data_IF_441032947809
#
_entry.id   IF_441032947809
#
_cell.length_a   1.000
_cell.length_b   1.000
_cell.length_c   1.000
_cell.angle_alpha   90.00
_cell.angle_beta   90.00
_cell.angle_gamma   90.00
#
_symmetry.space_group_name_H-M   'P 1'
#
loop_
_entity.id
_entity.type
_entity.pdbx_description
1 polymer ?
#
# COMPACT_ATOMS: atom_id res chain seq x y z
N UNK A 1 -53.60 -82.32 7.15
CA UNK A 1 -54.24 -81.40 6.72
C UNK A 1 -53.85 -79.80 6.85
N UNK A 2 -53.28 -79.28 5.29
CA UNK A 2 -52.36 -78.43 5.79
C UNK A 2 -52.97 -76.89 5.69
N UNK A 3 -52.01 -75.42 6.54
CA UNK A 3 -51.55 -74.84 5.51
C UNK A 3 -50.69 -74.00 6.74
N UNK A 4 -49.42 -73.53 5.77
CA UNK A 4 -49.01 -72.27 5.64
C UNK A 4 -48.44 -71.53 6.96
N UNK A 5 -47.20 -71.68 6.97
CA UNK A 5 -46.17 -70.47 7.07
C UNK A 5 -46.42 -69.28 6.59
N UNK A 6 -46.76 -67.98 7.02
CA UNK A 6 -46.39 -66.43 5.65
C UNK A 6 -45.18 -65.89 7.32
N UNK A 7 -44.40 -66.21 6.95
CA UNK A 7 -42.99 -64.72 7.44
C UNK A 7 -43.17 -63.63 6.84
N UNK A 8 -43.75 -62.31 7.14
CA UNK A 8 -43.45 -60.90 7.37
C UNK A 8 -42.42 -60.44 7.89
N UNK A 9 -41.18 -60.76 7.38
CA UNK A 9 -39.86 -59.82 7.76
C UNK A 9 -40.14 -58.44 6.90
N UNK A 10 -40.24 -57.77 8.17
CA UNK A 10 -40.23 -56.20 8.00
C UNK A 10 -39.01 -55.80 8.45
N UNK A 11 -38.27 -55.84 6.85
CA UNK A 11 -37.28 -55.01 6.72
C UNK A 11 -37.25 -53.92 6.58
N UNK A 12 -37.32 -52.84 8.07
CA UNK A 12 -37.30 -51.54 7.78
C UNK A 12 -36.10 -50.74 7.44
N UNK A 13 -36.09 -51.08 6.33
CA UNK A 13 -34.76 -50.40 5.30
C UNK A 13 -34.67 -49.28 6.02
N UNK A 14 -33.36 -48.74 6.90
CA UNK A 14 -32.85 -47.26 7.48
C UNK A 14 -32.30 -46.44 6.30
N UNK A 15 -33.15 -45.63 5.30
CA UNK A 15 -33.01 -44.94 4.21
C UNK A 15 -31.61 -43.92 4.75
N UNK A 16 -30.24 -44.68 4.20
CA UNK A 16 -28.98 -43.65 4.53
C UNK A 16 -29.19 -43.17 3.46
N UNK A 17 -29.81 -41.87 3.22
CA UNK A 17 -28.98 -40.68 1.99
C UNK A 17 -28.14 -40.20 2.59
N UNK A 18 -26.97 -40.39 1.71
CA UNK A 18 -25.85 -40.31 1.70
C UNK A 18 -26.19 -38.64 0.93
N UNK A 19 -26.10 -38.57 1.55
CA UNK A 19 -26.27 -36.04 1.09
C UNK A 19 -24.33 -36.02 0.87
N UNK A 20 -24.12 -36.26 -0.16
CA UNK A 20 -22.94 -36.08 -0.74
C UNK A 20 -23.10 -34.70 -1.05
N UNK A 21 -22.51 -33.72 -0.06
CA UNK A 21 -22.50 -32.31 -0.44
C UNK A 21 -21.60 -32.19 -1.46
N UNK A 22 -22.31 -31.83 -2.53
CA UNK A 22 -21.24 -31.41 -3.74
C UNK A 22 -20.58 -30.03 -3.39
N UNK A 23 -19.62 -29.78 -2.83
CA UNK A 23 -19.13 -28.28 -2.68
C UNK A 23 -18.69 -27.48 -3.92
N UNK A 24 -19.79 -26.79 -4.54
CA UNK A 24 -19.88 -25.89 -5.39
C UNK A 24 -18.81 -25.58 -6.14
N UNK A 25 -18.11 -25.50 -7.12
CA UNK A 25 -16.86 -24.66 -7.57
C UNK A 25 -16.85 -23.27 -7.08
N UNK A 26 -15.97 -22.87 -6.60
CA UNK A 26 -15.56 -21.53 -5.97
C UNK A 26 -14.37 -21.35 -6.23
N UNK A 27 -14.07 -19.86 -6.15
CA UNK A 27 -12.77 -18.89 -6.88
C UNK A 27 -12.38 -17.16 -5.63
N UNK A 28 -11.70 -17.96 -4.74
CA UNK A 28 -11.52 -16.81 -3.98
C UNK A 28 -10.07 -16.09 -4.18
N UNK A 29 -10.07 -14.66 -4.32
CA UNK A 29 -8.59 -13.78 -4.26
C UNK A 29 -8.20 -13.26 -2.87
N UNK A 30 -7.20 -13.19 -2.87
CA UNK A 30 -6.48 -12.87 -1.42
C UNK A 30 -5.47 -11.59 -1.83
N UNK A 31 -5.08 -10.01 -2.08
CA UNK A 31 -6.44 -9.27 -1.04
C UNK A 31 -7.24 -9.67 -2.24
N UNK A 32 -8.76 -8.79 -1.42
CA UNK A 32 -10.27 -8.36 -1.84
C UNK A 32 -9.86 -7.35 -2.97
N UNK A 33 -10.52 -7.77 -4.38
CA UNK A 33 -10.33 -6.32 -5.33
C UNK A 33 -9.82 -5.90 -5.59
N UNK A 34 -8.32 -4.68 -4.67
CA UNK A 34 -7.79 -4.07 -4.93
C UNK A 34 -6.51 -3.90 -3.98
N UNK A 35 -5.56 -3.27 -4.18
CA UNK A 35 -4.58 -3.24 -3.26
C UNK A 35 -3.28 -2.25 -3.47
N UNK A 36 -2.98 -2.07 -2.42
CA UNK A 36 -1.99 -0.99 -2.68
C UNK A 36 -0.70 -1.70 -1.86
N UNK A 37 0.25 -1.54 -3.01
CA UNK A 37 1.83 -1.46 -2.36
C UNK A 37 3.12 -0.82 -2.82
N UNK A 38 3.73 -0.90 -1.82
CA UNK A 38 5.15 0.81 -1.57
C UNK A 38 6.07 -0.25 -2.67
N UNK A 39 7.08 0.54 -4.10
CA UNK A 39 7.80 0.46 -4.58
C UNK A 39 9.14 -0.24 -3.75
N UNK A 40 9.23 -1.16 -4.22
CA UNK A 40 10.46 -1.99 -3.44
C UNK A 40 10.14 -3.47 -2.41
N UNK A 41 9.24 -3.50 -2.23
CA UNK A 41 8.12 -4.42 -1.53
C UNK A 41 8.15 -5.48 -2.14
N UNK A 42 7.85 -6.93 -1.54
CA UNK A 42 7.36 -7.77 -2.13
C UNK A 42 6.05 -7.95 -1.63
N UNK A 43 5.47 -8.32 -2.63
CA UNK A 43 4.02 -8.22 -3.07
C UNK A 43 3.30 -9.65 -3.79
N UNK A 44 2.42 -9.97 -2.90
CA UNK A 44 2.03 -11.51 -3.18
C UNK A 44 0.67 -11.46 -3.05
N UNK A 45 0.13 -11.63 -4.33
CA UNK A 45 -0.83 -11.87 -4.79
C UNK A 45 -2.09 -13.83 -4.92
N UNK A 46 -2.75 -13.64 -4.11
CA UNK A 46 -3.38 -15.01 -4.22
C UNK A 46 -4.42 -15.53 -4.23
N UNK A 47 -4.74 -16.79 -5.60
CA UNK A 47 -5.91 -17.13 -5.81
C UNK A 47 -6.14 -18.29 -5.41
N UNK A 48 -7.46 -18.88 -5.01
CA UNK A 48 -7.38 -20.50 -4.62
C UNK A 48 -8.83 -20.84 -4.85
N UNK A 49 -9.08 -22.04 -4.95
CA UNK A 49 -10.61 -22.43 -5.20
C UNK A 49 -10.92 -23.97 -4.42
N UNK A 50 -12.21 -23.74 -4.24
CA UNK A 50 -13.00 -24.95 -3.46
C UNK A 50 -14.15 -25.58 -4.29
N UNK A 51 -14.09 -26.75 -4.12
CA UNK A 51 -15.21 -27.46 -4.68
C UNK A 51 -14.29 -28.11 -6.09
N UNK A 52 -13.20 -27.78 -6.33
CA UNK A 52 -13.00 -28.93 -7.22
C UNK A 52 -10.90 -29.68 -6.75
N UNK A 53 -11.09 -30.68 -7.14
CA UNK A 53 -10.15 -31.55 -7.28
C UNK A 53 -8.70 -31.11 -7.43
N UNK A 54 -8.86 -31.14 -9.17
CA UNK A 54 -7.97 -31.10 -10.04
C UNK A 54 -8.39 -29.71 -10.86
N UNK A 55 -7.79 -28.58 -10.21
CA UNK A 55 -8.23 -27.27 -10.66
C UNK A 55 -6.56 -26.88 -11.15
N UNK A 56 -6.84 -26.02 -12.27
CA UNK A 56 -5.49 -25.23 -13.05
C UNK A 56 -5.92 -23.88 -13.13
N UNK A 57 -5.06 -22.94 -12.86
CA UNK A 57 -4.93 -21.35 -12.52
C UNK A 57 -4.06 -21.01 -13.73
N UNK A 58 -4.18 -19.75 -14.34
CA UNK A 58 -3.60 -18.88 -15.20
C UNK A 58 -3.64 -17.51 -14.70
N UNK A 59 -2.60 -16.67 -14.50
CA UNK A 59 -2.48 -15.62 -14.79
C UNK A 59 -2.48 -14.78 -15.94
N UNK A 60 -3.29 -13.24 -15.83
CA UNK A 60 -2.50 -12.11 -16.68
C UNK A 60 -2.99 -11.15 -16.47
N UNK A 61 -2.29 -10.15 -17.11
CA UNK A 61 -2.61 -8.66 -16.58
C UNK A 61 -4.08 -8.25 -17.27
N UNK A 62 -4.61 -7.24 -17.08
CA UNK A 62 -5.98 -7.23 -18.34
C UNK A 62 -5.68 -6.20 -19.54
N UNK A 63 -4.92 -5.97 -19.68
CA UNK A 63 -4.14 -5.48 -21.35
C UNK A 63 -3.09 -6.76 -21.66
N UNK A 64 -3.10 -7.53 -21.09
CA UNK A 64 -1.84 -8.72 -21.78
C UNK A 64 -0.38 -8.61 -21.51
N UNK A 65 -0.03 -7.17 -21.03
CA UNK A 65 1.34 -6.81 -20.34
C UNK A 65 1.80 -7.94 -20.09
N UNK A 66 2.96 -8.18 -19.88
CA UNK A 66 3.79 -8.82 -18.70
C UNK A 66 3.43 -9.14 -16.99
N UNK A 67 3.40 -9.61 -16.34
CA UNK A 67 3.37 -10.45 -14.96
C UNK A 67 3.97 -9.33 -14.26
N UNK A 68 5.34 -9.14 -14.63
CA UNK A 68 6.47 -8.42 -13.60
C UNK A 68 6.48 -9.36 -12.37
N UNK A 69 6.39 -10.48 -12.50
CA UNK A 69 6.51 -11.23 -11.42
C UNK A 69 6.12 -12.64 -11.83
N UNK A 70 6.25 -13.63 -10.44
CA UNK A 70 6.66 -15.15 -10.78
C UNK A 70 5.51 -15.90 -9.78
N UNK A 71 4.71 -16.95 -10.48
CA UNK A 71 3.77 -17.70 -10.23
C UNK A 71 4.32 -19.03 -10.15
N UNK A 72 3.60 -19.24 -8.60
CA UNK A 72 3.97 -20.31 -7.53
C UNK A 72 2.14 -21.07 -7.65
N UNK A 73 2.38 -22.47 -8.02
CA UNK A 73 0.78 -23.12 -7.95
C UNK A 73 1.02 -24.72 -7.18
N UNK A 74 0.28 -24.85 -5.95
CA UNK A 74 0.38 -25.80 -5.31
C UNK A 74 -1.16 -26.36 -5.01
N UNK A 75 -1.55 -27.83 -5.49
CA UNK A 75 -2.62 -28.15 -5.14
C UNK A 75 -3.73 -27.13 -6.20
N UNK A 76 -4.93 -26.77 -4.72
CA UNK A 76 -5.92 -25.80 -4.64
C UNK A 76 -5.54 -24.16 -4.79
N UNK A 77 -4.43 -23.71 -5.03
CA UNK A 77 -3.49 -22.39 -4.73
C UNK A 77 -2.56 -22.34 -5.58
N UNK A 78 -2.68 -20.87 -6.21
CA UNK A 78 -1.93 -20.02 -7.13
C UNK A 78 -1.29 -18.45 -6.56
N UNK A 79 -0.45 -18.46 -6.37
CA UNK A 79 0.55 -17.31 -5.88
C UNK A 79 1.26 -16.15 -6.64
N UNK A 80 0.67 -15.26 -7.31
CA UNK A 80 2.00 -14.42 -8.00
C UNK A 80 2.30 -13.91 -6.99
N UNK A 81 4.19 -13.61 -6.92
CA UNK A 81 5.31 -13.20 -6.23
C UNK A 81 6.05 -12.17 -7.16
N UNK A 82 5.43 -10.62 -6.73
CA UNK A 82 6.44 -9.41 -7.49
C UNK A 82 7.25 -9.11 -6.07
N UNK A 83 8.74 -8.95 -6.79
CA UNK A 83 9.59 -9.11 -5.83
C UNK A 83 10.83 -8.68 -6.86
N UNK A 84 11.30 -7.38 -6.55
CA UNK A 84 10.35 -6.32 -5.76
C UNK A 84 9.14 -5.62 -6.85
N UNK A 85 8.53 -4.96 -5.83
CA UNK A 85 7.16 -4.14 -6.59
C UNK A 85 7.66 -2.69 -7.29
N UNK A 86 7.37 -2.32 -8.89
CA UNK A 86 8.01 -1.58 -9.24
C UNK A 86 6.45 -0.67 -9.83
N UNK A 87 6.71 0.23 -11.16
CA UNK A 87 5.74 1.02 -12.11
C UNK A 87 5.00 -0.23 -12.99
N UNK A 88 5.62 -1.22 -13.25
CA UNK A 88 5.40 -1.77 -14.25
C UNK A 88 4.65 -3.37 -13.48
N UNK A 89 4.00 -2.85 -11.94
CA UNK A 89 2.91 -4.01 -11.22
C UNK A 89 2.15 -2.97 -11.02
N UNK A 90 1.66 -1.82 -11.71
CA UNK A 90 0.59 -1.22 -11.98
C UNK A 90 -0.45 -1.64 -12.79
N UNK A 91 -1.66 -2.56 -12.19
CA UNK A 91 -2.07 -3.55 -13.13
C UNK A 91 -3.20 -4.11 -12.63
N UNK A 92 -4.26 -4.11 -13.28
CA UNK A 92 -5.47 -5.19 -13.05
C UNK A 92 -5.02 -6.70 -13.03
N UNK A 93 -4.73 -7.37 -12.29
CA UNK A 93 -4.90 -8.65 -11.91
C UNK A 93 -5.13 -9.86 -12.63
N UNK A 94 -5.91 -10.62 -13.40
CA UNK A 94 -6.81 -11.49 -13.13
C UNK A 94 -6.44 -12.93 -13.51
N UNK A 95 -6.56 -13.70 -12.40
CA UNK A 95 -6.79 -15.20 -11.86
C UNK A 95 -7.87 -15.79 -12.47
N UNK A 96 -7.38 -16.72 -13.93
CA UNK A 96 -8.69 -17.80 -13.72
C UNK A 96 -8.65 -18.79 -13.37
N UNK A 97 -9.13 -19.63 -12.74
CA UNK A 97 -9.29 -21.15 -12.16
C UNK A 97 -10.02 -21.72 -13.18
N UNK A 98 -9.79 -23.08 -13.64
CA UNK A 98 -10.57 -23.80 -14.25
C UNK A 98 -10.64 -25.02 -13.49
N UNK A 99 -11.89 -25.73 -13.81
CA UNK A 99 -11.82 -26.91 -12.98
C UNK A 99 -13.16 -27.91 -14.00
N UNK A 100 -12.33 -28.87 -15.07
CA UNK A 100 -12.66 -29.53 -16.06
C UNK A 100 -13.04 -28.29 -17.17
N UNK A 101 -14.83 -28.18 -17.08
CA UNK A 101 -15.23 -27.27 -18.34
C UNK A 101 -15.68 -25.70 -18.12
N UNK A 102 -15.52 -25.72 -16.44
CA UNK A 102 -15.87 -24.59 -15.73
C UNK A 102 -14.85 -23.81 -15.36
N UNK A 103 -15.11 -22.49 -15.82
CA UNK A 103 -13.61 -21.35 -15.82
C UNK A 103 -14.55 -20.02 -14.70
N UNK A 104 -13.50 -19.87 -14.06
CA UNK A 104 -14.19 -18.41 -13.23
C UNK A 104 -12.99 -17.71 -13.21
N UNK A 105 -12.91 -16.41 -13.14
CA UNK A 105 -12.45 -15.66 -13.30
C UNK A 105 -12.24 -14.19 -11.98
N UNK A 106 -11.38 -13.87 -11.26
CA UNK A 106 -11.22 -12.84 -10.33
C UNK A 106 -10.18 -12.07 -10.94
N UNK A 107 -10.31 -10.63 -10.19
CA UNK A 107 -9.71 -9.65 -10.56
C UNK A 107 -8.88 -8.76 -9.29
N UNK A 108 -7.86 -8.54 -9.31
CA UNK A 108 -7.23 -7.78 -8.45
C UNK A 108 -6.67 -6.44 -9.09
N UNK A 109 -6.76 -5.25 -8.64
CA UNK A 109 -6.15 -4.28 -9.00
C UNK A 109 -5.13 -3.66 -7.80
N UNK A 110 -4.05 -3.92 -8.63
CA UNK A 110 -2.66 -3.56 -8.12
C UNK A 110 -2.34 -1.61 -8.94
N UNK A 111 -2.59 -0.91 -7.56
CA UNK A 111 -1.47 0.47 -7.18
C UNK A 111 -0.58 0.64 -6.48
N UNK A 112 0.31 1.36 -6.76
CA UNK A 112 1.46 1.33 -6.06
C UNK A 112 2.11 2.64 -5.73
N UNK A 113 2.72 2.72 -4.65
CA UNK A 113 3.12 3.96 -3.58
C UNK A 113 4.34 4.24 -3.54
N UNK A 114 4.85 5.16 -3.43
CA UNK A 114 6.41 5.28 -2.94
C UNK A 114 6.52 6.37 -1.43
N UNK A 115 6.79 5.91 -0.45
CA UNK A 115 7.30 6.88 0.32
C UNK A 115 8.07 6.69 1.63
N UNK A 116 9.44 6.07 1.25
CA UNK A 116 10.08 5.32 1.74
C UNK A 116 11.29 6.03 3.07
N UNK A 117 11.09 7.26 3.01
CA UNK A 117 12.37 7.41 3.81
C UNK A 117 10.87 8.82 4.64
N UNK A 118 12.19 9.38 5.83
CA UNK A 118 11.55 10.38 6.28
C UNK A 118 12.03 11.87 5.84
N UNK A 119 11.38 12.71 5.87
CA UNK A 119 11.61 14.16 5.36
C UNK A 119 12.85 14.96 5.47
N UNK A 120 13.55 15.85 4.99
CA UNK A 120 15.40 16.17 5.00
C UNK A 120 15.23 17.76 5.52
N UNK A 121 15.21 18.16 6.72
CA UNK A 121 15.09 19.26 6.79
C UNK A 121 16.44 20.18 6.87
N UNK A 122 16.71 21.41 5.49
CA UNK A 122 18.11 22.07 5.40
C UNK A 122 17.88 23.42 5.53
N UNK A 123 18.70 24.26 5.80
CA UNK A 123 18.80 25.37 6.56
C UNK A 123 19.73 26.34 5.93
N UNK A 124 19.49 27.46 5.25
CA UNK A 124 20.37 28.04 4.34
C UNK A 124 21.30 28.68 4.95
N UNK A 125 21.53 28.51 6.16
CA UNK A 125 22.62 29.42 7.42
C UNK A 125 22.16 29.08 8.45
N UNK A 126 23.06 29.73 10.01
CA UNK A 126 22.87 29.43 10.53
C UNK A 126 21.89 29.90 11.44
N UNK A 127 21.19 29.98 12.55
CA UNK A 127 19.62 30.22 12.75
C UNK A 127 20.49 31.57 13.74
N UNK A 128 20.37 32.51 13.12
CA UNK A 128 20.42 34.04 14.36
C UNK A 128 19.47 34.55 14.54
N UNK A 129 19.94 35.03 15.85
CA UNK A 129 18.51 36.02 16.22
C UNK A 129 18.04 37.21 15.57
N UNK A 130 16.40 37.57 14.67
CA UNK A 130 15.94 38.42 13.94
C UNK A 130 16.56 38.54 12.88
N UNK A 131 17.81 37.51 12.27
CA UNK A 131 17.68 37.25 10.68
C UNK A 131 17.04 36.54 10.14
N UNK A 132 16.50 36.61 8.65
CA UNK A 132 15.87 35.52 8.08
C UNK A 132 16.76 34.06 7.72
N UNK A 133 16.26 33.34 7.53
CA UNK A 133 16.85 32.22 7.10
C UNK A 133 15.79 31.37 6.46
N UNK A 134 16.13 30.87 5.36
CA UNK A 134 15.23 29.68 4.59
C UNK A 134 15.48 28.43 4.99
N UNK A 135 14.12 27.94 5.72
CA UNK A 135 13.83 26.46 6.08
C UNK A 135 13.31 25.44 4.55
N UNK A 136 14.36 24.25 3.84
CA UNK A 136 13.88 23.81 2.57
C UNK A 136 13.28 22.57 3.64
N UNK A 137 12.07 21.54 3.54
CA UNK A 137 11.59 20.30 4.04
C UNK A 137 11.40 19.70 2.61
N UNK A 138 12.53 19.14 2.52
CA UNK A 138 12.70 17.78 1.30
C UNK A 138 12.28 16.63 1.41
N UNK A 139 11.21 16.02 0.83
CA UNK A 139 10.63 14.77 0.68
C UNK A 139 10.99 14.11 -0.42
N UNK A 140 11.81 13.38 0.09
CA UNK A 140 12.66 12.48 -1.10
C UNK A 140 11.73 11.12 -1.49
N UNK A 141 11.94 10.46 -3.25
CA UNK A 141 11.27 9.10 -3.50
C UNK A 141 9.81 9.10 -3.23
N UNK A 142 9.32 10.18 -4.03
CA UNK A 142 7.87 10.21 -3.32
C UNK A 142 7.33 9.92 -4.87
N UNK A 143 6.00 8.86 -4.51
CA UNK A 143 4.95 8.05 -5.37
C UNK A 143 3.60 8.05 -5.18
N UNK A 144 2.35 8.56 -5.54
CA UNK A 144 2.26 9.85 -6.42
C UNK A 144 2.38 11.03 -5.89
N UNK A 145 3.26 12.16 -6.48
CA UNK A 145 3.40 13.18 -5.78
C UNK A 145 2.29 14.33 -5.56
N UNK A 146 1.37 14.59 -6.09
CA UNK A 146 0.33 15.33 -6.52
C UNK A 146 -0.77 15.00 -5.30
N UNK A 147 -0.44 14.05 -4.34
CA UNK A 147 -1.14 13.55 -3.37
C UNK A 147 -0.55 13.70 -1.68
N UNK A 148 0.86 14.19 -1.88
CA UNK A 148 1.51 14.91 -1.17
C UNK A 148 1.08 16.15 -0.07
N UNK A 149 1.07 15.86 1.21
CA UNK A 149 0.95 17.56 1.89
C UNK A 149 1.76 17.25 2.84
N UNK A 150 2.65 18.63 2.88
CA UNK A 150 3.61 18.91 3.46
C UNK A 150 3.52 20.18 4.69
N UNK A 151 3.41 20.02 6.30
CA UNK A 151 3.41 20.77 6.99
C UNK A 151 4.55 21.23 7.91
N UNK A 152 5.03 22.48 8.45
CA UNK A 152 5.97 22.91 8.77
C UNK A 152 5.58 23.43 10.02
N UNK A 153 6.03 23.02 11.47
CA UNK A 153 5.71 23.45 12.69
C UNK A 153 7.00 23.76 13.36
N UNK A 154 6.81 25.17 14.32
CA UNK A 154 7.86 25.58 15.05
C UNK A 154 7.13 25.66 16.52
N UNK A 155 7.60 24.86 16.96
CA UNK A 155 6.84 23.77 18.44
C UNK A 155 5.74 23.41 17.96
N UNK A 156 4.57 24.24 18.70
CA UNK A 156 3.20 23.75 18.12
C UNK A 156 2.75 24.51 17.04
N UNK A 157 3.35 25.69 16.60
CA UNK A 157 2.65 27.07 15.62
C UNK A 157 3.32 26.47 14.22
N UNK A 158 1.80 26.10 13.81
CA UNK A 158 2.13 25.57 12.53
C UNK A 158 2.39 26.96 11.83
N UNK A 159 3.48 26.73 10.61
CA UNK A 159 3.89 27.57 9.68
C UNK A 159 3.81 27.84 8.27
N UNK A 160 3.28 26.57 7.96
CA UNK A 160 3.16 26.21 6.46
C UNK A 160 2.19 25.10 6.24
N UNK A 161 1.36 24.73 5.38
CA UNK A 161 1.03 23.48 4.88
C UNK A 161 1.18 23.85 3.02
N UNK A 162 1.63 22.49 2.55
CA UNK A 162 1.52 22.93 1.05
C UNK A 162 1.22 21.49 1.12
N UNK A 163 0.42 21.96 0.30
CA UNK A 163 -0.34 20.73 -0.98
C UNK A 163 0.62 20.73 -2.31
N UNK A 164 0.84 19.39 -2.94
CA UNK A 164 1.10 19.44 -3.85
C UNK A 164 0.71 19.00 -4.81
N UNK A 165 -0.50 19.34 -6.05
CA UNK A 165 -1.84 18.68 -6.38
C UNK A 165 -1.12 18.89 -7.84
N UNK A 166 -0.27 19.33 -8.66
CA UNK A 166 -0.01 19.03 -9.60
C UNK A 166 0.17 17.92 -10.44
N UNK A 167 -0.74 17.15 -11.24
CA UNK A 167 -1.00 16.55 -11.60
C UNK A 167 0.28 16.03 -13.26
N UNK A 168 0.82 14.32 -12.54
CA UNK A 168 1.84 14.12 -13.19
C UNK A 168 1.82 13.62 -14.07
N UNK A 169 2.57 14.54 -15.00
CA UNK A 169 2.55 13.61 -16.41
C UNK A 169 3.38 12.49 -16.87
N UNK A 170 4.13 11.86 -15.52
CA UNK A 170 5.03 10.58 -16.02
C UNK A 170 5.12 9.81 -14.79
N UNK A 171 4.97 8.27 -14.56
CA UNK A 171 5.23 7.10 -13.28
C UNK A 171 6.81 8.25 -13.36
N UNK A 172 7.11 8.48 -12.12
CA UNK A 172 8.71 8.68 -11.69
C UNK A 172 8.46 9.00 -10.24
N UNK A 173 9.64 8.49 -9.46
CA UNK A 173 9.83 8.82 -8.14
C UNK A 173 10.63 10.35 -8.20
N UNK A 174 10.30 11.19 -7.47
CA UNK A 174 10.43 12.23 -7.43
C UNK A 174 10.54 13.35 -5.75
N UNK A 175 11.46 13.93 -5.69
CA UNK A 175 12.09 14.90 -4.33
C UNK A 175 10.75 16.00 -4.92
N UNK A 176 9.92 16.42 -3.47
CA UNK A 176 9.30 17.69 -3.37
C UNK A 176 9.74 18.08 -2.31
N UNK A 177 9.37 19.40 -2.63
CA UNK A 177 10.24 20.38 -1.85
C UNK A 177 9.38 22.05 -1.29
N UNK A 178 9.17 21.94 0.07
CA UNK A 178 8.71 23.15 0.55
C UNK A 178 9.59 24.03 1.18
N UNK A 179 9.44 25.61 0.30
CA UNK A 179 10.37 26.26 1.12
C UNK A 179 9.66 27.18 2.35
N UNK A 180 9.87 27.69 3.06
CA UNK A 180 9.70 28.71 3.95
C UNK A 180 10.58 29.69 4.93
N UNK A 181 10.38 30.94 4.44
CA UNK A 181 11.33 31.93 5.33
C UNK A 181 11.03 31.91 7.13
N UNK A 182 11.97 31.48 7.66
CA UNK A 182 11.54 32.11 8.99
C UNK A 182 12.59 32.59 10.03
N UNK A 183 12.21 34.11 10.45
CA UNK A 183 12.78 35.01 11.09
C UNK A 183 13.35 34.17 12.60
N UNK A 184 14.48 33.93 13.09
CA UNK A 184 14.01 33.52 14.57
C UNK A 184 14.20 34.53 15.66
N UNK A 185 13.46 33.79 16.84
CA UNK A 185 13.58 35.14 17.83
C UNK A 185 14.03 34.14 19.09
N UNK A 186 14.40 34.86 20.18
CA UNK A 186 15.48 33.89 21.49
C UNK A 186 14.24 33.20 21.84
N UNK A 187 13.31 33.98 22.28
CA UNK A 187 12.16 32.69 22.40
C UNK A 187 12.19 31.25 22.01
N UNK A 188 12.41 31.29 20.72
CA UNK A 188 12.40 29.98 19.68
C UNK A 188 13.81 28.97 19.99
N UNK A 189 14.74 29.57 20.49
CA UNK A 189 15.31 28.28 21.54
C UNK A 189 15.15 27.33 22.16
N UNK A 190 15.56 25.90 21.71
CA UNK A 190 14.99 25.00 21.99
C UNK A 190 13.78 24.47 21.73
N UNK A 191 13.10 25.05 20.89
CA UNK A 191 12.02 24.93 20.31
C UNK A 191 12.36 23.97 19.16
N UNK A 192 11.55 22.79 18.85
CA UNK A 192 11.47 22.19 17.82
C UNK A 192 10.69 22.43 16.66
N UNK A 193 11.85 22.33 15.24
CA UNK A 193 11.24 22.41 14.18
C UNK A 193 10.90 21.05 13.22
N UNK A 194 9.54 21.40 12.93
CA UNK A 194 9.06 19.94 12.78
C UNK A 194 8.75 19.69 11.71
N UNK A 195 8.84 18.73 10.69
CA UNK A 195 8.40 18.76 8.90
C UNK A 195 7.74 17.43 8.89
N UNK A 196 6.58 17.94 8.50
CA UNK A 196 5.85 16.64 8.91
C UNK A 196 5.35 15.99 7.69
N UNK A 197 5.28 15.08 6.69
CA UNK A 197 5.28 14.47 5.27
C UNK A 197 3.74 13.68 5.58
N UNK A 198 2.89 14.05 4.81
CA UNK A 198 1.34 13.11 4.64
C UNK A 198 1.09 12.42 3.03
N UNK A 199 1.35 11.17 2.86
CA UNK A 199 1.02 11.08 1.76
C UNK A 199 -0.30 10.25 2.12
N UNK A 200 -1.52 10.67 0.98
CA UNK A 200 -2.94 10.63 1.32
C UNK A 200 -2.96 9.13 0.07
N UNK A 201 -2.94 7.91 0.58
CA UNK A 201 -3.56 6.97 -0.43
C UNK A 201 -5.03 6.37 -0.11
N UNK A 202 -5.69 5.60 -1.50
CA UNK A 202 -6.85 5.33 -1.21
C UNK A 202 -7.20 4.43 -0.20
N UNK A 203 -6.44 3.66 0.57
CA UNK A 203 -6.60 2.85 2.13
C UNK A 203 -6.29 3.66 3.18
N UNK A 204 -5.56 4.80 3.49
CA UNK A 204 -4.65 5.05 4.48
C UNK A 204 -4.34 6.36 4.19
N UNK A 205 -3.25 7.41 5.09
CA UNK A 205 -2.65 8.06 4.92
C UNK A 205 -1.37 7.71 5.65
N UNK A 206 -0.35 7.79 5.14
CA UNK A 206 0.98 7.36 5.39
C UNK A 206 1.60 8.77 5.55
N UNK A 207 2.68 8.92 6.84
CA UNK A 207 3.30 9.70 7.77
C UNK A 207 4.45 9.70 7.70
N UNK A 208 5.10 10.22 7.97
CA UNK A 208 6.39 10.95 8.14
C UNK A 208 6.88 11.86 8.53
N UNK A 209 7.96 12.06 9.40
CA UNK A 209 8.08 13.39 10.56
C UNK A 209 9.75 12.92 10.38
N UNK A 210 10.16 14.63 10.43
CA UNK A 210 11.84 15.17 11.10
C UNK A 210 11.53 16.10 12.11
N UNK A 211 11.94 16.00 12.87
CA UNK A 211 12.29 17.12 14.15
C UNK A 211 13.60 17.31 14.19
N UNK A 212 14.23 18.58 13.94
CA UNK A 212 15.46 19.62 14.46
C UNK A 212 15.21 20.64 15.75
N UNK A 213 15.91 20.41 16.87
CA UNK A 213 15.86 21.07 17.76
C UNK A 213 17.00 22.80 17.57
N UNK A 214 15.65 23.96 17.53
CA UNK A 214 16.36 25.11 17.28
C UNK A 214 17.69 25.34 18.07
N UNK A 215 19.26 25.45 17.23
CA UNK A 215 20.03 26.44 18.13
C UNK A 215 20.08 27.80 17.88
N UNK A 216 20.08 28.76 18.30
CA UNK A 216 20.04 29.64 17.99
C UNK A 216 21.94 30.59 18.54
N UNK A 217 22.11 31.47 17.35
CA UNK A 217 23.34 32.20 18.22
C UNK A 217 22.79 33.75 18.30
N UNK A 218 23.71 34.24 19.08
CA UNK A 218 23.65 35.92 19.05
C UNK A 218 24.79 36.42 18.13
N UNK A 219 24.29 37.13 17.08
CA UNK A 219 25.81 38.26 16.59
C UNK A 219 25.67 39.34 17.43
N UNK A 220 26.82 39.46 18.35
CA UNK A 220 27.46 40.57 18.64
C UNK A 220 28.17 41.77 17.79
N UNK A 221 27.18 42.47 17.50
CA UNK A 221 27.12 43.61 16.69
C UNK A 221 28.67 44.52 17.34
N UNK A 222 29.77 44.58 17.32
CA UNK A 222 31.01 45.35 17.46
C UNK A 222 30.62 46.34 17.19
N UNK A 223 30.31 47.31 18.75
CA UNK A 223 30.17 48.64 18.80
C UNK A 223 31.57 49.29 18.34
N UNK A 224 32.00 49.40 17.29
CA UNK A 224 33.09 50.48 16.99
C UNK A 224 33.21 51.84 17.98
N UNK A 225 33.48 52.15 18.85
CA UNK A 225 34.08 53.02 19.83
C UNK A 225 34.54 54.09 18.65
#
# INVERSE_FOLDING_TARGET
MPEKMVTILGASTVLWILFAASQAFKLDISPQDKTMAQIGDILSLTCSTTGCETPSFSWRTQMDSPLHGRVRTEGSKSVLIMDAVSFENEHSYLCTATCGSKKLERGIQVDVYSFPKDPEIQLSGPLEVGKPVMVKCLVPDVYPSDRLEVDLFKGDHLLKTQMFLEAMEKKSLVTKTMEVTLTPDIEDTGKALICKAKLHTDSETKERETVEELQLYKVFERVTL
#
